data_IF_343128306601
#
_entry.id   IF_343128306601
#
_cell.length_a   1.000
_cell.length_b   1.000
_cell.length_c   1.000
_cell.angle_alpha   90.00
_cell.angle_beta   90.00
_cell.angle_gamma   90.00
#
_symmetry.space_group_name_H-M   'P 1'
#
loop_
_entity.id
_entity.type
_entity.pdbx_description
1 polymer ?
#
# COMPACT_ATOMS: atom_id res chain seq x y z
N UNK A 1 16.08 -11.96 -18.16
CA UNK A 1 15.64 -10.70 -18.08
C UNK A 1 15.67 -10.21 -16.85
N UNK A 2 15.98 -9.17 -16.42
CA UNK A 2 16.12 -8.69 -14.93
C UNK A 2 14.94 -8.69 -14.70
N UNK A 3 14.89 -9.64 -13.10
CA UNK A 3 14.12 -9.87 -12.60
C UNK A 3 13.69 -8.67 -11.84
N UNK A 4 14.06 -7.35 -11.55
CA UNK A 4 13.96 -6.05 -11.57
C UNK A 4 13.46 -4.84 -12.23
N UNK A 5 13.07 -5.15 -13.64
CA UNK A 5 12.28 -4.27 -14.09
C UNK A 5 11.26 -3.84 -13.97
N UNK A 6 10.66 -3.08 -13.61
CA UNK A 6 9.15 -2.55 -13.50
C UNK A 6 9.26 -1.52 -14.74
N UNK A 7 7.86 -2.03 -15.83
CA UNK A 7 7.56 -1.29 -16.73
C UNK A 7 7.34 0.19 -16.27
N UNK A 8 7.62 1.16 -17.65
CA UNK A 8 7.67 2.62 -17.32
C UNK A 8 6.25 3.09 -17.69
N UNK A 9 5.17 2.47 -18.18
CA UNK A 9 4.13 3.03 -18.56
C UNK A 9 2.89 1.96 -17.56
N UNK A 10 3.31 1.60 -17.02
CA UNK A 10 2.04 0.45 -15.92
C UNK A 10 0.76 0.88 -15.70
N UNK A 11 0.19 0.62 -16.34
CA UNK A 11 -1.55 0.90 -15.90
C UNK A 11 -2.29 -0.19 -15.84
N UNK A 12 -2.61 -0.86 -15.21
CA UNK A 12 -3.57 -1.74 -14.77
C UNK A 12 -5.37 -1.43 -14.45
N UNK A 13 -5.49 -1.69 -15.50
CA UNK A 13 -7.70 -0.97 -15.96
C UNK A 13 -8.08 -2.13 -16.64
N UNK A 14 -8.30 -3.13 -15.78
CA UNK A 14 -8.83 -4.40 -16.46
C UNK A 14 -10.45 -4.10 -16.52
N UNK A 15 -10.54 -4.83 -17.65
CA UNK A 15 -12.15 -4.57 -17.98
C UNK A 15 -12.75 -6.01 -17.69
N UNK A 16 -12.30 -7.15 -17.24
CA UNK A 16 -12.12 -8.69 -17.38
C UNK A 16 -11.39 -9.21 -16.83
N UNK A 17 -11.15 -10.38 -16.47
CA UNK A 17 -10.08 -11.30 -15.60
C UNK A 17 -9.07 -11.42 -16.41
N UNK A 18 -9.11 -11.46 -18.30
CA UNK A 18 -8.84 -12.61 -19.17
C UNK A 18 -7.71 -11.08 -19.25
N UNK A 19 -8.36 -9.27 -19.29
CA UNK A 19 -7.48 -8.20 -19.69
C UNK A 19 -6.35 -7.64 -18.32
N UNK A 20 -6.39 -8.52 -16.93
CA UNK A 20 -5.88 -8.39 -15.96
C UNK A 20 -4.81 -9.48 -16.07
N UNK A 21 -5.19 -10.76 -16.41
CA UNK A 21 -3.85 -11.70 -16.74
C UNK A 21 -3.08 -11.42 -17.50
N UNK A 22 -3.78 -10.90 -18.96
CA UNK A 22 -2.45 -10.47 -20.56
C UNK A 22 -1.83 -9.35 -19.70
N UNK A 23 -2.21 -8.23 -19.25
CA UNK A 23 -1.69 -7.11 -18.36
C UNK A 23 -0.42 -7.66 -17.76
N UNK A 24 -0.50 -8.27 -16.23
CA UNK A 24 0.08 -9.08 -15.65
C UNK A 24 1.28 -9.87 -16.26
N UNK A 25 0.87 -10.98 -17.21
CA UNK A 25 2.36 -11.94 -18.09
C UNK A 25 2.61 -10.71 -19.14
N UNK A 26 2.13 -9.21 -19.81
CA UNK A 26 2.85 -8.61 -20.66
C UNK A 26 4.27 -7.56 -19.86
N UNK A 27 3.91 -7.26 -18.26
CA UNK A 27 4.27 -6.73 -17.40
C UNK A 27 5.21 -7.55 -16.99
N UNK A 28 5.38 -9.06 -16.86
CA UNK A 28 6.20 -10.02 -16.52
C UNK A 28 6.29 -10.00 -14.80
N UNK A 29 4.74 -9.88 -14.69
CA UNK A 29 4.19 -9.97 -12.89
C UNK A 29 3.73 -11.10 -12.36
N UNK A 30 3.34 -12.15 -13.30
CA UNK A 30 3.13 -13.21 -13.52
C UNK A 30 3.30 -14.20 -14.66
N UNK A 31 3.34 -15.51 -14.55
CA UNK A 31 3.81 -16.64 -15.74
C UNK A 31 2.44 -17.69 -15.85
N UNK A 32 1.94 -17.78 -16.95
CA UNK A 32 1.20 -18.80 -17.23
C UNK A 32 1.78 -19.94 -17.03
N UNK A 33 1.16 -21.04 -15.74
CA UNK A 33 1.32 -21.86 -14.79
C UNK A 33 0.47 -23.10 -14.86
N UNK A 34 0.03 -23.95 -16.46
CA UNK A 34 -0.79 -24.69 -16.27
C UNK A 34 -0.69 -26.14 -15.52
N UNK A 35 0.45 -25.90 -15.03
CA UNK A 35 1.11 -27.41 -14.30
C UNK A 35 1.43 -27.24 -13.02
N UNK A 36 0.69 -26.05 -12.37
CA UNK A 36 0.74 -25.41 -10.55
C UNK A 36 0.01 -26.56 -10.15
N UNK A 37 0.02 -27.06 -9.10
CA UNK A 37 -0.50 -28.09 -8.06
C UNK A 37 -1.51 -27.11 -6.65
N UNK A 38 -1.15 -25.46 -7.24
CA UNK A 38 -1.43 -24.52 -6.38
C UNK A 38 -2.34 -24.15 -6.62
N UNK A 39 -3.57 -23.24 -6.31
CA UNK A 39 -4.55 -21.95 -7.41
C UNK A 39 -5.52 -21.83 -6.00
N UNK A 40 -5.48 -20.35 -6.19
CA UNK A 40 -6.71 -19.56 -5.43
C UNK A 40 -7.81 -18.79 -6.39
N UNK A 41 -8.73 -18.82 -6.58
CA UNK A 41 -9.39 -17.83 -7.52
C UNK A 41 -9.66 -16.54 -7.88
N UNK A 42 -9.21 -16.14 -8.88
CA UNK A 42 -8.92 -14.46 -9.09
C UNK A 42 -10.94 -14.17 -9.24
N UNK A 43 -11.06 -13.28 -8.22
CA UNK A 43 -12.25 -12.92 -8.28
C UNK A 43 -12.36 -11.22 -8.04
N UNK A 44 -14.17 -10.70 -8.81
CA UNK A 44 -13.90 -9.08 -8.93
C UNK A 44 -14.21 -8.88 -7.31
N UNK A 45 -13.96 -7.74 -6.86
CA UNK A 45 -13.78 -6.99 -5.86
C UNK A 45 -14.54 -5.37 -6.08
N UNK A 46 -15.37 -5.15 -5.71
CA UNK A 46 -16.43 -3.52 -5.97
C UNK A 46 -15.13 -2.70 -5.06
N UNK A 47 -14.54 -1.71 -6.11
CA UNK A 47 -14.33 -0.41 -5.51
C UNK A 47 -15.07 0.26 -4.38
N UNK A 48 -14.44 0.11 -2.92
CA UNK A 48 -14.79 1.68 -2.06
C UNK A 48 -15.25 2.62 -2.43
N UNK A 49 -16.42 2.77 -2.14
CA UNK A 49 -17.42 4.27 -2.56
C UNK A 49 -17.74 4.16 -4.15
N UNK A 50 -17.64 3.13 -5.01
CA UNK A 50 -18.37 3.31 -6.55
C UNK A 50 -19.48 1.88 -6.95
N UNK A 51 -20.31 2.34 -7.92
CA UNK A 51 -21.51 1.56 -7.75
C UNK A 51 -21.79 0.39 -8.81
N UNK A 52 -20.09 1.05 -9.79
CA UNK A 52 -19.85 0.18 -11.40
C UNK A 52 -18.55 -0.28 -11.22
N UNK A 53 -17.53 0.09 -10.33
CA UNK A 53 -16.62 -0.11 -10.50
C UNK A 53 -15.60 -1.21 -9.54
N UNK A 54 -14.56 -2.22 -10.62
CA UNK A 54 -14.31 -3.28 -10.27
C UNK A 54 -13.04 -3.74 -9.86
N UNK A 55 -12.05 -4.59 -9.06
CA UNK A 55 -11.00 -4.97 -8.75
C UNK A 55 -10.77 -6.11 -9.07
N UNK A 56 -9.94 -6.70 -9.69
CA UNK A 56 -9.46 -8.03 -9.80
C UNK A 56 -8.45 -8.42 -8.04
N UNK A 57 -8.80 -9.44 -7.56
CA UNK A 57 -8.14 -9.75 -6.30
C UNK A 57 -8.25 -11.02 -6.48
N UNK A 58 -6.98 -11.49 -5.61
CA UNK A 58 -6.93 -13.27 -5.58
C UNK A 58 -7.26 -13.74 -4.09
N UNK A 59 -8.79 -14.72 -3.79
CA UNK A 59 -8.46 -15.32 -2.62
C UNK A 59 -8.09 -16.14 -1.88
N UNK A 60 -6.74 -15.01 -1.65
CA UNK A 60 -5.73 -16.61 -0.90
C UNK A 60 -6.06 -16.73 0.28
N UNK A 61 -7.60 -16.43 0.83
CA UNK A 61 -7.91 -17.19 2.30
C UNK A 61 -7.30 -18.65 2.84
N UNK A 62 -7.61 -19.20 1.30
CA UNK A 62 -6.97 -21.16 1.72
C UNK A 62 -5.89 -20.92 2.09
N UNK A 63 -4.77 -20.02 1.35
CA UNK A 63 -3.40 -20.50 1.58
C UNK A 63 -2.92 -19.48 2.51
N UNK A 64 -3.64 -18.46 3.30
CA UNK A 64 -3.33 -17.38 4.37
C UNK A 64 -3.63 -18.58 5.42
N UNK A 65 -4.56 -19.58 5.70
CA UNK A 65 -4.60 -20.72 6.73
C UNK A 65 -4.01 -21.25 7.05
N UNK A 66 -2.79 -21.73 6.01
CA UNK A 66 -1.48 -22.90 5.88
C UNK A 66 -0.06 -21.77 6.09
N UNK A 67 -0.35 -20.94 6.04
CA UNK A 67 0.75 -19.54 6.39
C UNK A 67 1.25 -19.40 7.76
N UNK A 68 2.02 -19.61 7.94
CA UNK A 68 3.21 -19.21 9.76
C UNK A 68 3.18 -17.56 9.20
N UNK A 69 2.30 -16.82 9.98
CA UNK A 69 2.13 -15.24 9.61
C UNK A 69 3.94 -14.81 10.19
N UNK A 70 4.03 -13.54 9.02
CA UNK A 70 5.40 -13.04 9.81
C UNK A 70 5.02 -12.16 11.53
N UNK A 71 5.71 -12.33 12.44
CA UNK A 71 5.46 -11.51 13.38
C UNK A 71 5.93 -9.97 13.24
N UNK A 72 5.06 -8.97 12.92
CA UNK A 72 5.37 -7.86 12.64
C UNK A 72 4.64 -6.80 13.68
N UNK A 73 6.24 -5.64 13.76
CA UNK A 73 5.23 -4.60 14.67
C UNK A 73 4.92 -3.57 14.01
N UNK A 74 3.40 -3.51 14.80
CA UNK A 74 2.56 -2.05 14.58
C UNK A 74 2.98 -0.92 15.00
N UNK A 75 3.47 -0.30 14.50
CA UNK A 75 4.06 1.34 14.70
C UNK A 75 3.04 1.61 15.67
N UNK A 76 3.24 2.53 16.14
CA UNK A 76 2.11 3.32 17.05
C UNK A 76 2.06 4.44 16.89
N UNK A 77 0.91 4.96 16.21
CA UNK A 77 0.62 5.70 15.51
C UNK A 77 0.72 7.78 16.07
N UNK A 78 0.77 7.31 17.80
CA UNK A 78 0.66 8.57 18.40
C UNK A 78 2.27 8.96 18.25
N UNK A 79 3.19 7.88 18.63
CA UNK A 79 4.67 8.19 18.63
C UNK A 79 5.39 8.65 17.35
N UNK A 80 4.43 8.20 16.35
CA UNK A 80 4.92 8.36 14.80
C UNK A 80 4.68 9.91 14.88
N UNK A 81 3.71 10.28 15.03
CA UNK A 81 2.90 11.96 15.18
C UNK A 81 3.83 12.80 15.90
N UNK A 82 4.40 12.09 17.16
CA UNK A 82 4.68 13.48 17.76
C UNK A 82 6.77 13.40 17.28
N UNK A 83 7.29 12.60 16.42
CA UNK A 83 8.15 12.68 15.36
C UNK A 83 7.73 14.03 14.55
N UNK A 84 7.10 14.03 13.74
CA UNK A 84 6.27 14.90 12.93
C UNK A 84 5.61 16.50 13.53
N UNK A 85 5.86 16.20 14.53
CA UNK A 85 5.34 17.99 15.32
C UNK A 85 6.27 18.62 14.99
N UNK A 86 6.06 19.55 14.82
CA UNK A 86 6.68 21.13 14.53
C UNK A 86 6.81 21.00 12.83
N UNK A 87 7.24 19.95 12.02
CA UNK A 87 7.34 20.35 10.88
C UNK A 87 6.22 21.31 10.16
N UNK A 88 6.90 22.11 9.60
CA UNK A 88 6.16 23.30 8.24
C UNK A 88 6.42 22.85 6.28
N UNK A 89 6.91 21.82 6.64
CA UNK A 89 7.08 21.38 5.20
C UNK A 89 6.79 20.13 4.73
N UNK A 90 5.99 19.80 3.97
CA UNK A 90 5.62 18.40 4.08
C UNK A 90 5.55 18.03 2.22
N UNK A 91 5.79 16.40 2.18
CA UNK A 91 4.84 15.99 0.72
C UNK A 91 4.82 14.48 0.96
N UNK A 92 3.22 14.26 0.84
CA UNK A 92 3.01 12.93 0.53
C UNK A 92 3.57 12.12 -1.16
N UNK A 93 3.68 10.51 -0.27
CA UNK A 93 3.96 9.78 -1.53
C UNK A 93 2.80 8.69 -1.45
N UNK A 94 2.71 8.02 -2.60
CA UNK A 94 2.21 7.11 -3.08
C UNK A 94 2.71 5.85 -4.09
N UNK A 95 3.31 4.47 -3.27
CA UNK A 95 3.65 3.63 -4.76
C UNK A 95 2.93 3.37 -5.84
N UNK A 96 3.16 3.39 -6.84
CA UNK A 96 2.47 2.73 -8.05
C UNK A 96 2.23 1.21 -7.35
N UNK A 97 1.25 1.15 -7.05
CA UNK A 97 0.80 -0.62 -7.05
C UNK A 97 2.29 -1.06 -6.05
N UNK A 98 2.31 -0.59 -4.85
CA UNK A 98 3.53 -1.62 -4.23
C UNK A 98 4.26 -2.57 -4.45
N UNK A 99 2.93 -3.60 -4.02
CA UNK A 99 3.34 -5.42 -3.80
C UNK A 99 3.77 -5.57 -5.20
N UNK A 100 3.22 -5.35 -6.11
CA UNK A 100 3.82 -5.88 -7.27
C UNK A 100 5.15 -5.00 -7.71
N UNK A 101 5.47 -4.50 -7.11
CA UNK A 101 7.22 -4.01 -7.29
C UNK A 101 8.21 -4.63 -6.86
N UNK A 102 7.52 -5.42 -5.50
CA UNK A 102 8.87 -6.25 -4.82
C UNK A 102 8.51 -7.79 -5.25
N UNK A 103 9.62 -8.31 -5.72
CA UNK A 103 10.07 -9.75 -5.95
C UNK A 103 9.59 -10.66 -4.63
N UNK A 104 8.71 -12.00 -5.46
CA UNK A 104 8.22 -12.98 -4.78
C UNK A 104 9.62 -13.96 -4.80
N UNK A 105 9.75 -14.47 -3.92
CA UNK A 105 11.08 -15.47 -3.68
C UNK A 105 10.28 -16.78 -4.34
N UNK A 106 10.94 -17.26 -5.45
CA UNK A 106 10.90 -18.55 -6.03
C UNK A 106 10.09 -19.66 -5.29
N UNK A 107 10.47 -20.07 -3.83
CA UNK A 107 9.56 -21.24 -3.45
C UNK A 107 7.87 -21.05 -3.11
N UNK A 108 8.03 -19.76 -2.60
CA UNK A 108 6.68 -19.24 -2.63
C UNK A 108 5.49 -19.16 -3.16
N UNK A 109 6.32 -18.79 -4.78
CA UNK A 109 5.54 -18.54 -6.11
C UNK A 109 4.49 -19.63 -6.31
N UNK A 110 4.47 -20.70 -6.43
CA UNK A 110 3.61 -21.59 -6.82
C UNK A 110 2.41 -21.63 -5.69
N UNK A 111 3.17 -21.67 -4.67
CA UNK A 111 1.68 -21.63 -3.53
C UNK A 111 0.42 -20.81 -3.46
N UNK A 112 1.38 -18.91 -3.77
CA UNK A 112 0.40 -17.49 -4.68
C UNK A 112 -0.15 -18.08 -5.91
N UNK A 113 -0.13 -19.31 -6.54
CA UNK A 113 -0.61 -19.45 -7.76
C UNK A 113 -2.00 -18.89 -7.84
N UNK A 114 -2.70 -18.18 -9.12
CA UNK A 114 -4.45 -18.30 -9.17
C UNK A 114 -4.68 -18.60 -10.32
N UNK A 115 -6.11 -19.02 -10.32
CA UNK A 115 -6.65 -19.06 -11.22
C UNK A 115 -7.83 -18.53 -12.18
N UNK A 116 -7.91 -17.91 -13.41
CA UNK A 116 -8.97 -17.46 -14.01
C UNK A 116 -9.55 -18.63 -15.04
N UNK A 117 -10.84 -18.27 -15.89
CA UNK A 117 -11.60 -18.73 -16.75
C UNK A 117 -10.44 -19.26 -17.94
N UNK A 118 -9.93 -18.92 -17.58
CA UNK A 118 -8.77 -19.02 -19.21
C UNK A 118 -7.27 -20.22 -18.61
N UNK A 119 -6.70 -20.08 -17.60
CA UNK A 119 -5.25 -20.46 -17.12
C UNK A 119 -4.98 -20.18 -15.62
N UNK A 120 -4.03 -21.19 -14.75
CA UNK A 120 -3.57 -20.80 -14.01
C UNK A 120 -2.32 -19.97 -14.27
N UNK A 121 -1.87 -19.02 -12.95
CA UNK A 121 -1.07 -18.08 -13.55
C UNK A 121 -0.20 -18.06 -11.91
N UNK A 122 1.18 -18.00 -12.42
CA UNK A 122 1.82 -18.23 -10.73
C UNK A 122 2.55 -16.84 -10.48
N UNK A 123 2.14 -16.12 -9.74
CA UNK A 123 3.19 -14.91 -9.25
C UNK A 123 4.31 -14.57 -9.41
N UNK A 124 5.17 -14.10 -9.96
CA UNK A 124 6.79 -13.59 -9.80
C UNK A 124 7.07 -12.30 -9.14
N UNK A 125 6.43 -11.64 -8.29
CA UNK A 125 6.03 -10.59 -7.75
C UNK A 125 5.01 -11.05 -6.43
N UNK A 126 5.10 -10.22 -5.37
CA UNK A 126 4.47 -10.24 -3.99
C UNK A 126 2.68 -9.75 -4.38
N UNK A 127 1.60 -11.00 -4.44
CA UNK A 127 0.43 -10.36 -4.90
C UNK A 127 -0.06 -9.86 -3.64
N UNK A 128 -1.53 -8.48 -4.06
CA UNK A 128 -2.10 -8.04 -2.64
C UNK A 128 -2.71 -8.98 -2.21
N UNK A 129 -3.18 -9.58 -0.87
CA UNK A 129 -4.04 -10.21 0.12
C UNK A 129 -3.08 -11.43 0.65
N UNK A 130 -2.17 -11.60 -0.12
CA UNK A 130 -1.59 -12.93 0.71
C UNK A 130 -1.19 -12.09 2.23
N UNK A 131 -0.82 -13.40 2.49
CA UNK A 131 -1.09 -13.17 4.50
C UNK A 131 0.31 -11.97 4.88
N UNK A 132 1.18 -12.33 4.34
CA UNK A 132 2.68 -11.61 4.35
C UNK A 132 2.64 -10.37 4.02
N UNK A 133 2.27 -10.20 3.02
CA UNK A 133 2.18 -9.17 2.05
C UNK A 133 2.33 -7.57 2.38
N UNK A 134 1.54 -7.18 3.27
CA UNK A 134 1.60 -6.43 3.54
C UNK A 134 2.91 -5.94 5.02
N UNK A 135 3.04 -6.90 5.98
CA UNK A 135 4.15 -6.75 6.45
C UNK A 135 5.64 -7.09 6.14
N UNK A 136 5.39 -7.89 4.91
CA UNK A 136 7.05 -7.28 4.13
C UNK A 136 6.95 -6.30 4.02
N UNK A 137 6.24 -5.83 3.05
CA UNK A 137 5.81 -4.62 1.69
C UNK A 137 6.70 -3.53 3.13
N UNK A 138 6.36 -3.59 4.21
CA UNK A 138 6.41 -1.97 5.26
C UNK A 138 7.50 -2.63 5.36
N UNK A 139 8.56 -3.96 6.16
CA UNK A 139 9.97 -4.11 6.00
C UNK A 139 10.57 -3.81 5.14
N UNK A 140 10.52 -4.17 4.37
CA UNK A 140 11.35 -3.43 2.71
C UNK A 140 11.64 -1.89 2.88
N UNK A 141 10.06 -1.19 2.53
CA UNK A 141 10.27 0.18 2.51
C UNK A 141 11.27 0.50 3.19
N UNK A 142 10.67 0.28 4.81
CA UNK A 142 11.66 0.86 6.22
C UNK A 142 13.36 0.73 5.93
N UNK A 143 13.19 -0.80 5.50
CA UNK A 143 14.82 -1.13 5.11
C UNK A 143 15.98 -0.08 4.20
N UNK A 144 14.96 0.20 2.81
CA UNK A 144 15.04 0.96 2.18
C UNK A 144 15.59 2.91 2.35
N UNK A 145 14.67 3.19 3.30
CA UNK A 145 14.34 4.54 3.79
C UNK A 145 14.88 4.55 5.22
N UNK A 146 15.87 3.87 5.85
CA UNK A 146 16.09 3.67 6.91
C UNK A 146 16.78 4.41 7.76
N UNK A 147 17.41 5.72 6.84
CA UNK A 147 18.51 6.42 6.94
C UNK A 147 17.33 7.69 7.44
N UNK A 148 16.33 7.63 6.97
CA UNK A 148 15.28 8.60 6.96
C UNK A 148 14.72 8.70 7.82
N UNK A 149 13.88 7.83 8.29
CA UNK A 149 13.13 7.07 9.14
C UNK A 149 13.24 7.71 10.81
N UNK A 150 12.21 8.83 10.81
CA UNK A 150 12.34 9.20 12.37
C UNK A 150 12.58 10.77 12.22
N UNK A 151 13.28 11.15 11.34
CA UNK A 151 13.70 12.14 11.16
C UNK A 151 12.85 12.86 10.20
N UNK A 152 13.08 12.39 8.77
CA UNK A 152 12.36 13.44 7.93
C UNK A 152 11.74 12.53 6.89
N UNK A 153 10.91 11.13 7.42
CA UNK A 153 10.34 10.26 6.92
C UNK A 153 9.56 9.22 7.65
N UNK A 154 8.38 9.17 7.42
CA UNK A 154 7.64 8.37 8.24
C UNK A 154 6.76 7.47 6.99
N UNK A 155 6.67 5.95 7.69
CA UNK A 155 6.17 5.09 6.26
C UNK A 155 4.98 4.10 7.06
N UNK A 156 4.15 3.97 6.51
CA UNK A 156 3.01 3.12 6.82
C UNK A 156 2.53 2.72 5.92
N UNK A 157 2.68 1.09 5.54
CA UNK A 157 2.37 0.04 4.66
C UNK A 157 2.75 0.97 3.33
N UNK A 158 1.27 1.53 2.43
CA UNK A 158 1.85 2.41 1.33
C UNK A 158 2.07 3.55 1.39
N UNK A 159 1.80 4.29 2.39
CA UNK A 159 1.41 5.65 2.40
C UNK A 159 3.25 6.17 3.11
N UNK A 160 3.60 7.21 2.35
CA UNK A 160 4.88 7.50 2.68
C UNK A 160 4.93 9.17 2.80
N UNK A 161 5.34 9.63 3.88
CA UNK A 161 5.49 11.25 4.21
C UNK A 161 6.90 11.69 4.27
N UNK A 162 7.17 12.54 3.85
CA UNK A 162 8.04 13.36 3.97
C UNK A 162 8.16 14.66 4.53
N UNK A 163 8.77 15.31 5.92
CA UNK A 163 8.84 16.08 6.54
C UNK A 163 10.05 16.80 6.84
N UNK A 164 9.84 18.03 7.39
CA UNK A 164 11.00 18.90 7.95
C UNK A 164 10.60 20.16 8.53
N UNK A 165 11.32 20.88 9.13
CA UNK A 165 10.71 22.10 9.93
C UNK A 165 11.08 23.59 9.01
N UNK A 166 12.02 23.44 8.05
CA UNK A 166 12.45 24.42 7.13
C UNK A 166 12.29 23.90 5.57
N UNK A 167 12.06 24.46 4.69
CA UNK A 167 12.22 24.66 3.80
C UNK A 167 13.90 23.79 2.89
N UNK A 168 15.07 24.34 3.50
CA UNK A 168 16.39 24.05 3.10
C UNK A 168 16.46 22.51 3.43
N UNK A 169 16.03 22.22 4.63
CA UNK A 169 15.96 21.11 5.21
C UNK A 169 15.50 19.84 4.59
N UNK A 170 14.05 20.08 3.95
CA UNK A 170 12.80 19.47 3.21
C UNK A 170 13.61 19.07 2.05
N UNK A 171 13.58 20.02 1.05
CA UNK A 171 14.76 19.94 -0.25
C UNK A 171 15.62 19.27 0.21
N UNK A 172 16.48 18.73 0.99
CA UNK A 172 17.39 18.04 1.22
C UNK A 172 17.08 16.68 1.64
N UNK A 173 15.89 16.39 2.09
CA UNK A 173 15.14 15.46 2.44
C UNK A 173 14.80 14.75 1.46
N UNK A 174 14.10 15.70 0.44
CA UNK A 174 13.35 15.16 -1.06
C UNK A 174 14.22 14.66 -1.86
N UNK A 175 15.53 15.49 -1.66
CA UNK A 175 16.59 14.93 -2.95
C UNK A 175 16.66 13.48 -2.29
N UNK A 176 17.32 13.04 -1.07
CA UNK A 176 18.10 12.21 -0.59
C UNK A 176 16.56 10.90 -0.59
N UNK A 177 15.58 11.47 -0.65
CA UNK A 177 14.04 10.20 -0.88
C UNK A 177 14.23 9.83 -2.21
N UNK A 178 14.39 10.81 -3.19
CA UNK A 178 14.51 10.58 -4.45
C UNK A 178 16.00 9.51 -5.09
N UNK A 179 16.81 9.70 -4.61
CA UNK A 179 17.94 9.37 -4.58
C UNK A 179 17.89 7.48 -4.42
N UNK A 180 17.23 7.57 -2.85
CA UNK A 180 16.94 6.15 -2.51
C UNK A 180 15.89 5.32 -3.80
N UNK A 181 14.98 6.11 -4.05
CA UNK A 181 13.49 5.93 -5.08
C UNK A 181 14.58 4.81 -5.83
N UNK A 182 15.43 5.52 -6.69
CA UNK A 182 15.82 5.88 -7.75
C UNK A 182 17.26 4.29 -8.27
N UNK A 183 17.81 4.98 -6.78
CA UNK A 183 18.83 3.04 -6.21
C UNK A 183 17.68 2.14 -6.28
N UNK A 184 16.99 1.78 -5.63
CA UNK A 184 16.54 1.12 -5.57
C UNK A 184 15.23 0.57 -6.45
N UNK A 185 15.03 1.44 -7.36
CA UNK A 185 14.20 1.16 -8.70
C UNK A 185 12.65 1.19 -8.58
N UNK A 186 11.95 1.55 -7.55
CA UNK A 186 10.89 2.37 -6.50
C UNK A 186 10.08 2.79 -7.41
N UNK A 187 9.04 2.92 -7.63
CA UNK A 187 8.09 3.86 -8.92
C UNK A 187 6.91 4.51 -7.82
N UNK A 188 6.92 5.59 -8.19
CA UNK A 188 5.79 6.27 -7.64
C UNK A 188 4.48 6.81 -8.37
N UNK A 189 3.43 6.95 -7.57
CA UNK A 189 2.29 7.03 -8.34
C UNK A 189 2.17 8.86 -8.55
N UNK A 190 2.41 9.29 -9.49
CA UNK A 190 2.80 10.87 -9.50
C UNK A 190 1.17 11.44 -9.44
N UNK A 191 0.60 10.78 -9.88
CA UNK A 191 -1.36 11.43 -9.37
C UNK A 191 -1.85 11.60 -7.88
N UNK A 192 -0.96 10.85 -7.44
CA UNK A 192 -1.45 10.54 -6.05
C UNK A 192 -0.53 10.99 -5.15
N UNK A 193 0.87 11.65 -6.18
CA UNK A 193 1.69 12.22 -5.06
C UNK A 193 1.59 13.69 -4.79
N UNK A 194 1.99 14.35 -3.88
CA UNK A 194 1.36 15.78 -3.47
C UNK A 194 3.06 16.08 -2.75
N UNK A 195 3.92 17.04 -3.65
CA UNK A 195 5.07 17.42 -3.21
C UNK A 195 4.72 19.01 -3.12
N UNK A 196 5.07 18.96 -1.32
CA UNK A 196 4.86 20.39 -0.68
C UNK A 196 3.78 20.86 -0.28
N UNK A 197 3.10 20.66 0.80
CA UNK A 197 1.98 21.24 1.35
C UNK A 197 2.74 21.62 3.00
N UNK A 198 2.09 23.34 3.16
CA UNK A 198 1.84 23.42 4.31
C UNK A 198 1.79 22.94 5.77
N UNK A 199 0.48 22.05 5.40
CA UNK A 199 -0.51 20.77 6.34
C UNK A 199 -0.11 19.56 5.61
N UNK A 200 0.15 17.95 6.58
CA UNK A 200 0.04 16.83 5.95
C UNK A 200 -1.01 16.00 6.39
N UNK A 201 -1.68 15.58 5.50
CA UNK A 201 -2.08 14.68 5.58
C UNK A 201 -1.67 13.01 5.80
N UNK A 202 -1.56 12.48 7.25
CA UNK A 202 -1.08 11.18 7.49
C UNK A 202 -1.67 10.60 8.36
N UNK A 203 -2.19 9.37 8.06
CA UNK A 203 -3.00 8.13 8.58
C UNK A 203 -4.02 8.65 9.20
N UNK A 204 -4.97 9.64 8.66
CA UNK A 204 -6.35 10.07 9.13
C UNK A 204 -6.11 11.57 10.43
N UNK A 205 -4.86 12.08 10.26
CA UNK A 205 -4.38 12.96 11.18
C UNK A 205 -3.79 14.62 10.28
N UNK A 206 -4.14 15.33 10.24
CA UNK A 206 -3.96 16.69 9.66
C UNK A 206 -2.58 17.32 10.33
N UNK A 207 -1.32 17.50 10.37
CA UNK A 207 -0.47 17.64 11.13
C UNK A 207 0.67 19.19 10.62
N UNK A 208 0.54 20.18 11.16
CA UNK A 208 1.37 21.42 10.58
C UNK A 208 2.52 21.84 12.16
N UNK A 209 3.33 22.99 11.81
CA UNK A 209 3.86 23.34 12.54
C UNK A 209 3.76 23.05 13.97
N UNK A 210 2.37 23.51 14.69
CA UNK A 210 1.60 23.85 15.50
C UNK A 210 0.35 22.91 15.93
N UNK A 211 0.20 22.41 15.06
CA UNK A 211 -0.99 21.34 15.81
C UNK A 211 -1.06 19.96 15.08
N UNK A 212 -1.76 18.89 15.53
CA UNK A 212 -2.01 17.77 15.41
C UNK A 212 -3.68 17.81 15.40
N UNK A 213 -4.53 17.70 14.49
CA UNK A 213 -5.93 17.73 14.46
C UNK A 213 -6.48 16.13 13.76
N UNK A 214 -7.47 15.87 14.07
CA UNK A 214 -8.39 14.79 13.34
C UNK A 214 -8.64 15.53 11.81
N UNK A 215 -8.69 14.60 10.81
CA UNK A 215 -9.50 14.76 9.24
C UNK A 215 -10.61 15.13 9.29
N UNK A 216 -11.15 16.72 9.33
CA UNK A 216 -12.33 17.24 9.22
C UNK A 216 -13.54 16.31 8.15
N UNK A 217 -12.94 15.47 7.67
CA UNK A 217 -13.83 14.91 6.81
C UNK A 217 -14.08 13.96 7.69
N UNK A 218 -13.17 12.54 7.81
CA UNK A 218 -13.40 11.97 8.62
C UNK A 218 -14.41 12.08 9.92
N UNK A 219 -13.81 13.20 10.60
CA UNK A 219 -15.30 13.40 11.91
C UNK A 219 -16.43 14.04 11.22
N UNK A 220 -16.75 14.83 10.11
CA UNK A 220 -17.72 14.90 9.74
C UNK A 220 -18.67 13.59 9.46
N UNK A 221 -17.86 12.67 8.42
CA UNK A 221 -18.41 11.37 8.10
C UNK A 221 -19.00 10.44 9.64
N UNK A 222 -18.48 10.85 10.47
CA UNK A 222 -18.77 9.64 11.78
C UNK A 222 -19.54 10.23 12.10
N UNK A 223 -20.05 11.94 12.64
CA UNK A 223 -20.51 12.59 13.26
C UNK A 223 -22.14 12.75 12.04
N UNK A 224 -21.85 12.32 11.02
CA UNK A 224 -23.71 11.87 10.41
C UNK A 224 -23.73 10.65 10.53
N UNK A 225 -23.04 9.52 10.37
CA UNK A 225 -23.53 8.00 10.89
C UNK A 225 -24.99 8.09 11.24
N UNK A 226 -26.06 7.51 10.94
CA UNK A 226 -27.07 6.75 11.87
C UNK A 226 -26.47 5.85 12.62
N UNK A 227 -27.40 5.86 14.15
CA UNK A 227 -27.21 4.43 14.85
C UNK A 227 -27.18 3.67 14.36
N UNK A 228 -26.23 2.83 15.02
CA UNK A 228 -25.56 1.40 14.58
C UNK A 228 -27.09 0.16 14.77
N UNK A 229 -27.45 -0.08 13.52
CA UNK A 229 -28.42 -1.17 14.00
C UNK A 229 -28.00 -2.67 14.58
N UNK A 230 -27.35 -2.94 14.51
CA UNK A 230 -26.78 -4.36 14.49
C UNK A 230 -25.48 -3.95 15.50
N UNK A 231 -25.09 -5.25 16.44
CA UNK A 231 -23.74 -5.53 17.03
C UNK A 231 -23.01 -5.04 16.43
N UNK A 232 -22.94 -5.64 15.35
CA UNK A 232 -21.54 -5.98 14.25
C UNK A 232 -21.43 -4.43 13.46
N UNK A 233 -22.42 -3.51 13.47
CA UNK A 233 -22.47 -1.93 13.25
C UNK A 233 -21.58 -1.64 13.76
N UNK A 234 -22.32 -1.92 15.50
CA UNK A 234 -21.95 -1.01 16.76
C UNK A 234 -20.08 -1.41 16.80
N UNK A 235 -19.79 -2.65 16.82
CA UNK A 235 -17.88 -2.84 16.67
C UNK A 235 -17.81 -2.12 15.90
N UNK A 236 -17.71 -2.00 14.48
CA UNK A 236 -17.33 -1.03 13.59
C UNK A 236 -17.62 0.11 13.45
N UNK A 237 -18.73 0.80 13.95
CA UNK A 237 -18.75 2.38 14.68
C UNK A 237 -17.23 2.82 15.74
N UNK A 238 -17.26 1.44 16.72
CA UNK A 238 -16.16 1.65 17.95
C UNK A 238 -15.17 1.98 17.47
N UNK A 239 -14.89 0.70 16.53
CA UNK A 239 -13.37 0.74 16.04
C UNK A 239 -13.21 2.08 15.41
N UNK A 240 -13.91 2.44 14.60
CA UNK A 240 -13.71 3.62 13.44
C UNK A 240 -13.66 4.83 14.42
N UNK A 241 -14.28 5.04 15.84
CA UNK A 241 -13.98 6.03 16.55
C UNK A 241 -12.74 5.99 17.43
N UNK A 242 -12.37 4.41 17.54
CA UNK A 242 -11.03 4.57 18.47
C UNK A 242 -9.57 4.93 17.66
N UNK A 243 -10.24 5.18 16.39
CA UNK A 243 -9.20 5.64 14.97
C UNK A 243 -9.04 6.95 15.02
N UNK A 244 -9.94 7.78 15.51
CA UNK A 244 -10.21 9.04 15.77
C UNK A 244 -9.32 9.41 17.30
#
# INVERSE_FOLDING_TARGET
MDAWRFPPHFQIKPTSKKDYTKQLVQFGFVRRNDAARWACAAVPARKTGTVDSFRITNDYRPVNKLTIPIAGVMLNLDAMLEQVAGSSCFAKFDLMKGFWQMPLHPDSQEVLSFMTEDSVFTPLRVPQGAMDSSVHFQNQLQAVFRELLGHHCLIWIDDIIIYAESAVAFVAALRRFFELLHTHRLRLNVKKSIIYCKEGMWCGRLVSGTAVRHDPNRLAALSTLPPPPTIAALHQFVCAVNWL
#
